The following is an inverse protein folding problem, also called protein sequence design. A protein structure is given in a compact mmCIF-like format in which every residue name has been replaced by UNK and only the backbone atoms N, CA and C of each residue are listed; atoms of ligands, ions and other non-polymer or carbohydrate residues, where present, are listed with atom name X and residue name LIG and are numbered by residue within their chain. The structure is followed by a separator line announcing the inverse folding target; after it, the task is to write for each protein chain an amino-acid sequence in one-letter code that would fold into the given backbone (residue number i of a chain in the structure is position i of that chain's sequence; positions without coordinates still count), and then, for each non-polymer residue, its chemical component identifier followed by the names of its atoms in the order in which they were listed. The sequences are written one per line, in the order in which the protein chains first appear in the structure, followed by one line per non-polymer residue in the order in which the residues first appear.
data_IF_847914585114
#
_entry.id   IF_847914585114
#
_cell.length_a   1.000
_cell.length_b   1.000
_cell.length_c   1.000
_cell.angle_alpha   90.00
_cell.angle_beta   90.00
_cell.angle_gamma   90.00
#
_symmetry.space_group_name_H-M   'P 1'
#
loop_
_entity.id
_entity.type
_entity.pdbx_description
1 polymer ?
#
# COMPACT_ATOMS: atom_id res chain seq x y z
N UNK A 1 3.00 -56.66 -49.70
CA UNK A 1 3.51 -56.15 -48.99
C UNK A 1 3.58 -55.20 -48.63
N UNK A 2 2.43 -54.71 -47.73
CA UNK A 2 2.02 -52.90 -47.66
C UNK A 2 2.97 -52.56 -46.16
N UNK A 3 3.59 -52.05 -45.95
CA UNK A 3 4.45 -51.20 -45.42
C UNK A 3 3.35 -49.95 -44.73
N UNK A 4 2.54 -50.24 -43.87
CA UNK A 4 2.00 -49.20 -43.06
C UNK A 4 3.23 -48.54 -42.01
N UNK A 5 2.97 -46.73 -42.65
CA UNK A 5 3.80 -46.13 -41.86
C UNK A 5 2.95 -45.72 -40.76
N UNK A 6 3.22 -45.77 -39.18
CA UNK A 6 2.51 -45.03 -38.40
C UNK A 6 2.77 -44.18 -38.04
N UNK A 7 2.40 -42.43 -38.18
CA UNK A 7 2.73 -41.09 -38.27
C UNK A 7 2.23 -40.91 -37.16
N UNK A 8 2.78 -41.24 -35.64
CA UNK A 8 2.65 -40.92 -34.43
C UNK A 8 2.30 -39.02 -34.12
N UNK A 9 1.39 -38.69 -34.20
CA UNK A 9 1.52 -36.68 -34.06
C UNK A 9 2.10 -36.92 -32.38
N UNK A 10 2.85 -36.35 -32.25
CA UNK A 10 3.16 -36.48 -30.71
C UNK A 10 2.73 -34.87 -30.73
N UNK A 11 1.87 -34.24 -29.91
CA UNK A 11 0.93 -33.33 -29.55
C UNK A 11 1.59 -32.30 -28.50
N UNK A 12 2.68 -31.71 -28.94
CA UNK A 12 3.29 -31.26 -28.05
C UNK A 12 2.22 -29.80 -27.20
N UNK A 13 1.68 -30.10 -26.34
CA UNK A 13 1.07 -29.28 -25.21
C UNK A 13 1.73 -28.19 -24.52
N UNK A 14 2.12 -27.15 -25.21
CA UNK A 14 2.57 -25.93 -24.56
C UNK A 14 1.72 -25.26 -23.33
N UNK A 15 1.99 -26.25 -22.18
CA UNK A 15 1.63 -25.47 -21.27
C UNK A 15 2.03 -24.25 -20.55
N UNK A 16 1.67 -23.52 -21.17
CA UNK A 16 2.21 -21.75 -20.83
C UNK A 16 1.72 -22.22 -19.42
N UNK A 17 3.12 -22.21 -18.03
CA UNK A 17 2.66 -21.41 -17.21
C UNK A 17 3.08 -19.83 -17.24
N UNK A 18 1.82 -19.42 -17.06
CA UNK A 18 1.86 -17.66 -16.59
C UNK A 18 2.01 -17.77 -14.94
N UNK A 19 3.77 -17.83 -15.04
CA UNK A 19 4.23 -17.32 -13.85
C UNK A 19 3.99 -15.74 -13.56
N UNK A 20 3.03 -15.68 -12.44
CA UNK A 20 2.91 -14.23 -12.17
C UNK A 20 3.45 -13.89 -10.85
N UNK A 21 4.36 -13.36 -11.45
CA UNK A 21 5.62 -12.72 -10.28
C UNK A 21 4.99 -11.81 -9.57
N UNK A 22 4.60 -11.84 -8.27
CA UNK A 22 4.18 -11.44 -7.26
C UNK A 22 4.94 -10.40 -7.34
N UNK A 23 4.66 -8.77 -7.60
CA UNK A 23 5.48 -7.52 -7.38
C UNK A 23 5.92 -7.91 -6.38
N UNK A 24 7.30 -7.82 -5.61
CA UNK A 24 7.83 -7.35 -4.46
C UNK A 24 8.34 -5.87 -4.44
N UNK A 25 7.42 -5.20 -3.44
CA UNK A 25 7.60 -3.61 -3.41
C UNK A 25 8.64 -3.84 -2.70
N UNK A 26 9.96 -3.32 -2.64
CA UNK A 26 11.04 -2.57 -2.03
C UNK A 26 10.26 -2.17 -0.43
N UNK A 27 10.73 -2.72 0.30
CA UNK A 27 10.57 -2.17 1.56
C UNK A 27 11.81 -0.87 1.78
N UNK A 28 12.48 -1.15 1.64
CA UNK A 28 13.64 -0.13 1.93
C UNK A 28 13.37 1.23 1.12
N UNK A 29 13.38 0.92 -0.25
CA UNK A 29 12.85 2.21 -0.84
C UNK A 29 11.48 2.66 -0.16
N UNK A 30 10.43 2.09 0.10
CA UNK A 30 9.54 2.33 0.78
C UNK A 30 9.51 3.36 1.71
N UNK A 31 10.91 2.83 2.80
CA UNK A 31 11.34 3.93 3.75
C UNK A 31 11.77 5.13 3.62
N UNK A 32 12.42 4.85 2.49
CA UNK A 32 13.32 6.19 2.17
C UNK A 32 11.94 7.35 1.73
N UNK A 33 11.38 6.83 0.65
CA UNK A 33 10.40 7.59 0.18
C UNK A 33 9.44 7.83 1.38
N UNK A 34 8.88 7.35 2.42
CA UNK A 34 8.14 7.41 3.33
C UNK A 34 8.56 8.67 4.21
N UNK A 35 10.16 8.47 4.79
CA UNK A 35 10.91 9.54 5.21
C UNK A 35 10.84 11.06 4.67
N UNK A 36 11.29 10.61 3.06
CA UNK A 36 10.92 12.06 2.26
C UNK A 36 9.40 12.75 2.62
N UNK A 37 8.83 12.15 2.56
CA UNK A 37 7.59 12.79 1.54
C UNK A 37 6.09 12.34 2.88
N UNK A 38 6.02 11.83 4.11
CA UNK A 38 5.17 11.64 5.33
C UNK A 38 5.54 11.74 6.22
N UNK A 39 6.92 11.80 6.65
CA UNK A 39 7.67 11.80 7.87
C UNK A 39 7.62 13.05 8.88
N UNK A 40 7.63 14.25 7.79
CA UNK A 40 6.95 15.67 8.40
C UNK A 40 5.77 15.57 9.18
N UNK A 41 4.70 15.12 9.23
CA UNK A 41 3.56 15.08 9.70
C UNK A 41 3.14 14.00 10.12
N UNK A 42 3.43 12.67 9.61
CA UNK A 42 3.01 11.61 10.59
C UNK A 42 4.27 10.62 11.66
N UNK A 43 5.31 12.03 11.57
CA UNK A 43 6.64 11.71 12.25
C UNK A 43 7.37 10.34 11.76
N UNK A 44 8.88 10.76 11.94
CA UNK A 44 9.90 9.39 11.47
C UNK A 44 9.63 8.12 11.92
N UNK A 45 9.06 7.63 13.18
CA UNK A 45 8.85 6.49 13.58
C UNK A 45 7.13 6.14 13.44
N UNK A 46 6.65 6.39 12.55
CA UNK A 46 5.28 6.32 12.42
C UNK A 46 4.45 6.79 13.39
N UNK A 47 4.84 7.51 14.30
CA UNK A 47 3.76 7.83 15.85
C UNK A 47 2.99 8.40 15.34
N UNK A 48 2.42 9.10 14.19
CA UNK A 48 1.83 10.45 14.37
C UNK A 48 2.03 11.61 15.35
N UNK A 49 1.23 12.47 15.49
CA UNK A 49 1.01 13.38 16.24
C UNK A 49 0.62 12.90 17.53
N UNK A 50 1.05 13.00 18.98
CA UNK A 50 0.32 12.43 20.34
C UNK A 50 -1.08 12.61 20.66
N UNK A 51 -1.38 14.04 20.42
CA UNK A 51 -3.13 14.25 20.19
C UNK A 51 -3.77 14.29 18.93
N UNK A 52 -3.54 13.34 17.97
CA UNK A 52 -4.38 13.36 16.65
C UNK A 52 -5.76 13.56 16.88
N UNK A 53 -6.07 12.95 17.89
CA UNK A 53 -7.29 12.50 17.90
C UNK A 53 -8.65 13.27 18.74
N UNK A 54 -7.67 14.63 19.70
CA UNK A 54 -8.33 15.52 20.07
C UNK A 54 -7.70 16.74 19.94
N UNK A 55 -6.39 17.31 19.51
CA UNK A 55 -6.12 18.59 19.26
C UNK A 55 -6.36 19.01 17.39
N UNK A 56 -6.31 19.92 17.53
CA UNK A 56 -6.36 20.83 16.39
C UNK A 56 -5.39 21.32 16.13
N UNK A 57 -4.44 21.92 14.53
CA UNK A 57 -3.06 22.87 14.78
C UNK A 57 -3.66 23.91 14.09
N UNK A 58 -2.99 25.11 14.46
CA UNK A 58 -3.29 26.37 14.63
C UNK A 58 -4.15 27.14 13.79
N UNK A 59 -4.42 26.34 12.51
CA UNK A 59 -5.22 26.34 11.40
C UNK A 59 -6.94 25.66 11.33
N UNK A 60 -6.72 24.92 12.66
CA UNK A 60 -8.04 23.97 12.91
C UNK A 60 -8.33 22.72 11.88
N UNK A 61 -6.91 21.99 11.40
CA UNK A 61 -6.82 21.03 11.13
C UNK A 61 -6.66 19.96 12.12
N UNK A 62 -7.24 18.24 11.84
CA UNK A 62 -6.43 17.72 12.47
C UNK A 62 -5.57 17.03 12.39
N UNK A 63 -4.59 16.96 13.11
CA UNK A 63 -3.37 16.15 13.39
C UNK A 63 -3.15 15.35 12.76
N UNK A 64 -1.86 14.67 12.06
CA UNK A 64 -1.94 13.17 11.38
C UNK A 64 -1.87 12.00 13.01
N UNK A 65 -2.98 10.85 12.05
CA UNK A 65 -2.79 10.21 12.64
C UNK A 65 -1.73 8.99 12.66
N UNK A 66 -1.10 8.45 14.00
CA UNK A 66 -0.36 7.31 13.37
C UNK A 66 -0.59 6.41 13.15
N UNK A 67 0.46 5.92 12.27
CA UNK A 67 0.39 4.84 10.86
C UNK A 67 1.09 3.71 11.34
N UNK A 68 1.77 3.49 12.85
CA UNK A 68 2.73 2.29 13.30
C UNK A 68 1.53 1.08 13.90
N UNK A 69 0.45 1.16 13.70
CA UNK A 69 -0.58 -0.16 14.02
C UNK A 69 -1.58 0.89 15.42
N UNK A 70 -0.71 1.83 15.64
CA UNK A 70 -1.87 2.37 16.59
C UNK A 70 -2.65 3.38 15.90
N UNK A 71 -3.14 3.80 14.87
CA UNK A 71 -4.26 4.64 14.75
C UNK A 71 -5.03 3.89 13.84
N UNK A 72 -5.43 3.86 12.82
CA UNK A 72 -6.54 3.77 11.93
C UNK A 72 -6.33 2.92 10.55
N UNK A 73 -4.84 3.15 10.39
CA UNK A 73 -4.89 3.31 8.39
C UNK A 73 -5.26 1.36 8.14
N UNK A 74 -4.99 0.54 9.26
CA UNK A 74 -5.21 -1.10 8.98
C UNK A 74 -6.53 -1.31 8.89
N UNK A 75 -7.54 -0.21 9.00
CA UNK A 75 -8.79 -0.56 8.89
C UNK A 75 -9.70 -0.36 7.47
N UNK A 76 -8.65 0.06 6.63
CA UNK A 76 -9.09 0.90 4.87
C UNK A 76 -8.36 -0.30 4.02
N UNK A 77 -9.09 -0.11 2.81
CA UNK A 77 -8.59 -1.32 2.41
C UNK A 77 -7.25 -0.84 1.63
N UNK A 78 -6.15 -1.84 1.19
CA UNK A 78 -5.06 -1.47 0.36
C UNK A 78 -5.17 -0.29 -0.57
N UNK A 79 -6.71 -0.64 -1.43
CA UNK A 79 -6.71 0.74 -2.28
C UNK A 79 -7.06 2.18 -2.23
N UNK A 80 -7.62 2.22 -0.65
CA UNK A 80 -8.51 3.54 -0.14
C UNK A 80 -7.21 3.98 0.14
N UNK A 81 -5.91 3.38 0.55
CA UNK A 81 -4.87 3.89 1.16
C UNK A 81 -3.95 4.09 -0.10
N UNK A 82 -3.92 3.62 -1.16
CA UNK A 82 -3.44 4.51 -2.46
C UNK A 82 -3.93 5.55 -2.63
N UNK A 83 -5.24 5.79 -2.70
CA UNK A 83 -5.95 6.58 -3.10
C UNK A 83 -5.57 7.80 -2.26
N UNK A 84 -5.52 7.42 -0.64
CA UNK A 84 -5.30 8.65 0.13
C UNK A 84 -3.80 9.55 0.16
N UNK A 85 -2.82 8.44 -0.82
CA UNK A 85 -1.45 9.02 -0.91
C UNK A 85 -1.53 9.58 -2.36
N UNK A 86 -2.11 8.72 -3.14
CA UNK A 86 -2.26 9.57 -4.63
C UNK A 86 -2.77 11.30 -4.40
N UNK A 87 -3.98 11.17 -4.00
CA UNK A 87 -4.91 12.25 -4.48
C UNK A 87 -5.12 13.04 -3.34
N UNK A 88 -4.58 12.57 -1.93
CA UNK A 88 -5.60 13.44 -0.54
C UNK A 88 -6.55 12.61 -0.20
N UNK A 89 -6.98 13.55 0.70
CA UNK A 89 -8.12 13.29 1.48
C UNK A 89 -9.28 14.19 0.74
N UNK A 90 -8.97 14.79 0.38
CA UNK A 90 -9.98 15.85 -0.60
C UNK A 90 -10.55 14.77 -1.37
N UNK A 91 -10.01 13.91 -2.16
CA UNK A 91 -10.89 13.04 -3.07
C UNK A 91 -11.71 12.02 -2.82
N UNK A 92 -11.76 12.05 -1.26
CA UNK A 92 -12.82 11.12 -0.22
C UNK A 92 -13.75 12.00 0.24
N UNK A 93 -13.38 13.61 0.77
CA UNK A 93 -14.15 14.66 1.08
C UNK A 93 -13.93 15.95 0.39
N UNK A 94 -14.87 16.00 -0.64
CA UNK A 94 -14.31 17.55 -1.06
C UNK A 94 -14.51 18.64 -0.27
N UNK A 95 -14.76 18.63 0.61
CA UNK A 95 -14.80 20.34 1.97
C UNK A 95 -14.00 20.15 2.52
N UNK A 96 -13.20 19.21 2.56
CA UNK A 96 -11.49 18.62 3.36
C UNK A 96 -10.89 19.76 3.20
N UNK A 97 -10.49 20.32 4.13
CA UNK A 97 -9.24 21.67 4.37
C UNK A 97 -8.16 21.33 4.78
N UNK A 98 -7.87 20.31 4.91
CA UNK A 98 -6.67 19.57 5.83
C UNK A 98 -5.65 19.47 5.11
N UNK A 99 -4.24 18.91 5.57
CA UNK A 99 -2.89 19.09 5.13
C UNK A 99 -2.76 17.71 4.50
N UNK A 100 -3.17 16.80 4.54
CA UNK A 100 -3.24 15.55 3.64
C UNK A 100 -3.29 15.52 2.41
N UNK A 101 -2.93 16.31 1.38
CA UNK A 101 -3.45 16.76 -0.17
C UNK A 101 -3.20 16.13 -0.80
N UNK A 102 -2.34 14.92 -0.93
CA UNK A 102 -1.88 13.95 -2.05
C UNK A 102 -0.62 14.18 -1.95
N UNK A 103 0.22 13.27 -3.30
CA UNK A 103 1.05 13.30 -3.90
C UNK A 103 1.41 12.44 -5.33
N UNK A 104 0.95 13.36 -6.33
CA UNK A 104 0.40 12.53 -7.64
C UNK A 104 1.79 12.62 -8.30
N UNK A 105 2.50 12.93 -7.88
CA UNK A 105 4.15 12.93 -8.32
C UNK A 105 4.97 11.82 -8.28
N UNK A 106 4.27 10.53 -7.70
CA UNK A 106 5.38 9.43 -6.83
C UNK A 106 4.64 8.41 -8.26
N UNK A 107 5.34 7.53 -8.23
CA UNK A 107 5.09 6.42 -9.17
C UNK A 107 3.95 5.59 -8.52
N UNK A 108 3.50 4.95 -9.05
CA UNK A 108 2.68 3.59 -8.59
C UNK A 108 3.18 2.86 -7.53
N UNK A 109 4.24 2.40 -8.20
CA UNK A 109 5.37 1.07 -7.61
C UNK A 109 5.53 2.10 -5.80
N UNK A 110 5.78 3.33 -6.22
CA UNK A 110 6.05 4.12 -5.16
C UNK A 110 5.49 4.04 -3.72
N UNK A 111 3.76 4.24 -4.28
CA UNK A 111 2.75 4.34 -3.30
C UNK A 111 3.03 2.69 -2.72
N UNK A 112 2.74 1.87 -3.60
CA UNK A 112 3.07 0.26 -2.52
C UNK A 112 4.07 0.35 -2.17
N UNK A 113 5.55 0.47 -2.60
CA UNK A 113 6.48 0.41 -1.91
C UNK A 113 6.27 1.34 -0.48
N UNK A 114 5.76 2.49 -0.49
CA UNK A 114 5.25 3.18 0.76
C UNK A 114 4.80 2.41 1.42
N UNK A 115 3.49 1.98 1.29
CA UNK A 115 2.28 1.12 1.91
C UNK A 115 2.65 -0.08 2.66
N UNK A 116 3.86 -0.53 1.97
CA UNK A 116 4.71 -2.16 2.12
C UNK A 116 4.98 -1.95 3.67
N UNK A 117 6.35 -0.85 3.44
CA UNK A 117 6.93 -0.58 4.53
C UNK A 117 5.75 -0.12 6.04
N UNK A 118 4.94 1.03 5.82
CA UNK A 118 3.96 0.73 6.57
C UNK A 118 3.68 0.00 7.24
N UNK A 119 2.97 -1.42 6.40
CA UNK A 119 2.39 -2.36 6.85
C UNK A 119 3.48 -3.53 7.71
N UNK A 120 4.62 -3.40 7.17
CA UNK A 120 6.05 -4.30 7.39
C UNK A 120 6.31 -3.22 9.38
N UNK A 121 5.69 -2.09 9.77
CA UNK A 121 5.98 -1.98 10.83
C UNK A 121 4.45 -2.21 12.15
N UNK A 122 3.67 -2.76 11.20
CA UNK A 122 2.78 -3.19 12.48
C UNK A 122 3.05 -4.31 13.37
N UNK A 123 2.30 -4.56 14.27
CA UNK A 123 2.48 -5.41 15.20
C UNK A 123 1.90 -6.94 14.32
N UNK A 124 2.30 -8.01 14.61
CA UNK A 124 2.08 -9.13 13.85
C UNK A 124 0.34 -9.40 14.30
N UNK A 125 0.24 -9.01 15.00
CA UNK A 125 -1.78 -9.23 15.71
C UNK A 125 -2.59 -8.19 14.32
N UNK A 126 -1.85 -7.03 14.06
CA UNK A 126 -2.74 -6.21 13.37
C UNK A 126 -2.37 -6.39 12.14
N UNK A 127 -1.11 -6.98 11.75
CA UNK A 127 -0.75 -7.32 9.54
C UNK A 127 -2.11 -8.81 9.98
N UNK A 128 -1.98 -9.63 10.72
CA UNK A 128 -3.18 -11.01 10.87
C UNK A 128 -4.02 -10.57 10.33
N UNK A 129 -4.81 -9.50 10.95
CA UNK A 129 -6.23 -9.02 11.03
C UNK A 129 -6.08 -8.04 9.59
N UNK A 130 -5.62 -7.43 9.11
CA UNK A 130 -5.87 -6.31 7.70
C UNK A 130 -5.61 -8.24 6.68
N UNK A 131 -4.65 -9.19 6.77
CA UNK A 131 -4.41 -9.96 5.93
C UNK A 131 -6.02 -10.28 5.94
N UNK A 132 -6.36 -11.00 7.00
CA UNK A 132 -8.17 -11.35 7.11
C UNK A 132 -8.81 -10.89 6.21
N UNK A 133 -8.63 -9.47 6.13
CA UNK A 133 -9.99 -8.64 5.86
C UNK A 133 -9.55 -8.08 4.69
N UNK A 134 -8.63 -8.09 4.49
CA UNK A 134 -8.15 -7.67 3.12
C UNK A 134 -7.06 -8.26 1.86
N UNK A 135 -6.50 -9.14 2.50
CA UNK A 135 -5.25 -10.26 2.33
C UNK A 135 -5.98 -11.21 1.08
N UNK A 136 -5.62 -11.38 -0.19
CA UNK A 136 -5.96 -12.15 -1.22
C UNK A 136 -5.35 -13.75 -0.50
#
# INVERSE_FOLDING_TARGET
MLFKIFLTSILFYFFNLSFSVAKDFNIKNGELLYQKNCSSCHMKNLSGHPKWQTELDADGHRQAPPLNGAGHAWHHAPKDLFQTIRYGYKKIDPNYKGKMLGNESLADDDIWSILNYIKSIWPENIKTKYDSHFGE
#
